data_IF_995879191207
#
_entry.id   IF_995879191207
#
_cell.length_a   1.000
_cell.length_b   1.000
_cell.length_c   1.000
_cell.angle_alpha   90.00
_cell.angle_beta   90.00
_cell.angle_gamma   90.00
#
_symmetry.space_group_name_H-M   'P 1'
#
loop_
_entity.id
_entity.type
_entity.pdbx_description
1 polymer ?
#
# COMPACT_ATOMS: atom_id res chain seq x y z
N UNK A 1 4.49 24.44 -9.95
CA UNK A 1 5.07 24.28 -8.54
C UNK A 1 4.05 24.53 -7.34
N UNK A 2 4.77 23.62 -6.56
CA UNK A 2 3.81 23.54 -5.05
C UNK A 2 3.52 25.18 -4.41
N UNK A 3 2.68 25.22 -4.47
CA UNK A 3 2.47 26.90 -3.95
C UNK A 3 2.23 26.79 -2.41
N UNK A 4 1.69 25.78 -1.87
CA UNK A 4 0.65 26.01 -0.71
C UNK A 4 1.09 24.36 0.33
N UNK A 5 1.43 24.47 1.16
CA UNK A 5 1.42 22.87 1.92
C UNK A 5 0.89 23.07 2.95
N UNK A 6 -0.20 21.97 3.57
CA UNK A 6 -0.74 21.53 5.02
C UNK A 6 -0.66 20.41 5.60
N UNK A 7 -0.67 20.65 6.64
CA UNK A 7 -0.27 19.42 8.08
C UNK A 7 -1.57 19.31 8.56
N UNK A 8 -1.80 18.28 8.17
CA UNK A 8 -3.27 17.16 9.18
C UNK A 8 -2.52 16.32 10.18
N UNK A 9 -2.98 15.90 11.02
CA UNK A 9 -3.38 14.62 11.61
C UNK A 9 -4.48 14.21 12.56
N UNK A 10 -4.59 13.06 12.84
CA UNK A 10 -5.31 12.00 13.51
C UNK A 10 -4.81 11.67 14.58
N UNK A 11 -6.37 12.01 15.67
CA UNK A 11 -6.22 11.67 16.71
C UNK A 11 -7.06 10.43 17.55
N UNK A 12 -7.40 9.85 16.17
CA UNK A 12 -8.36 8.41 16.16
C UNK A 12 -7.00 7.34 15.50
N UNK A 13 -7.20 6.04 16.01
CA UNK A 13 -6.40 4.75 15.97
C UNK A 13 -7.35 3.98 14.97
N UNK A 14 -8.85 4.34 14.70
CA UNK A 14 -9.28 3.32 13.96
C UNK A 14 -9.05 3.55 12.20
N UNK A 15 -8.45 2.24 12.05
CA UNK A 15 -8.21 2.24 10.58
C UNK A 15 -9.22 2.16 9.54
N UNK A 16 -10.20 2.36 9.39
CA UNK A 16 -11.13 2.76 8.30
C UNK A 16 -11.60 3.82 8.73
N UNK A 17 -11.87 4.60 9.69
CA UNK A 17 -11.44 6.17 10.07
C UNK A 17 -10.50 6.90 9.01
N UNK A 18 -9.48 6.53 9.66
CA UNK A 18 -8.29 7.02 8.85
C UNK A 18 -8.02 6.93 7.12
N UNK A 19 -8.25 5.61 6.71
CA UNK A 19 -8.01 5.16 5.38
C UNK A 19 -9.54 6.61 4.57
N UNK A 20 -10.38 6.52 5.47
CA UNK A 20 -11.60 7.42 4.86
C UNK A 20 -11.47 9.02 5.01
N UNK A 21 -10.27 9.47 6.03
CA UNK A 21 -9.59 10.82 5.90
C UNK A 21 -8.82 11.03 5.05
N UNK A 22 -7.75 9.98 4.57
CA UNK A 22 -7.22 9.96 3.59
C UNK A 22 -7.30 9.98 1.84
N UNK A 23 -8.81 9.02 1.54
CA UNK A 23 -9.24 9.37 0.28
C UNK A 23 -10.21 10.50 0.30
N UNK A 24 -10.61 11.03 1.34
CA UNK A 24 -11.43 12.35 1.48
C UNK A 24 -10.17 13.73 1.27
N UNK A 25 -9.08 13.72 1.89
CA UNK A 25 -7.73 14.75 1.62
C UNK A 25 -7.67 14.79 -0.02
N UNK A 26 -6.95 13.53 -0.09
CA UNK A 26 -6.73 12.91 -1.74
C UNK A 26 -8.07 13.46 -2.63
N UNK A 27 -9.31 13.30 -2.81
CA UNK A 27 -10.12 14.32 -3.64
C UNK A 27 -10.38 15.77 -3.30
N UNK A 28 -9.83 16.24 -2.39
CA UNK A 28 -10.11 17.18 -2.03
C UNK A 28 -8.87 18.79 -2.10
N UNK A 29 -8.32 17.52 -2.35
CA UNK A 29 -6.29 18.07 -2.20
C UNK A 29 -6.59 19.50 -3.48
N UNK A 30 -6.46 20.68 -3.19
CA UNK A 30 -6.03 21.91 -4.05
C UNK A 30 -5.32 21.94 -4.93
N UNK A 31 -5.55 22.61 -5.96
CA UNK A 31 -4.10 22.30 -7.24
C UNK A 31 -2.93 23.21 -6.96
N UNK A 32 -1.49 22.84 -6.70
CA UNK A 32 -0.26 23.22 -6.32
C UNK A 32 -0.46 23.77 -4.56
N UNK A 33 -1.24 22.58 -4.19
CA UNK A 33 -1.36 22.13 -2.71
C UNK A 33 -0.35 20.82 -2.23
N UNK A 34 0.51 20.44 -1.19
CA UNK A 34 0.94 19.17 -1.36
C UNK A 34 0.16 18.87 0.34
N UNK A 35 -0.57 17.87 0.60
CA UNK A 35 -0.65 18.16 2.05
C UNK A 35 -0.27 16.58 2.79
N UNK A 36 0.48 17.06 3.86
CA UNK A 36 1.43 15.67 4.79
C UNK A 36 -0.18 15.82 5.60
N UNK A 37 -0.40 14.19 5.87
CA UNK A 37 -1.60 13.75 6.55
C UNK A 37 -0.37 12.87 7.52
N UNK A 38 -0.76 12.78 8.64
CA UNK A 38 -0.51 12.17 9.79
C UNK A 38 -0.98 11.18 10.76
N UNK A 39 -1.01 9.64 10.57
CA UNK A 39 -2.28 8.79 11.57
C UNK A 39 -1.75 7.83 11.99
N UNK A 40 -2.53 6.88 12.69
CA UNK A 40 -1.45 5.76 13.20
C UNK A 40 -2.48 4.89 13.17
N UNK A 41 -3.04 3.16 13.34
CA UNK A 41 -3.92 2.76 13.68
C UNK A 41 -3.65 1.63 14.74
N UNK A 42 -4.17 0.85 15.70
CA UNK A 42 -4.42 -0.07 16.77
C UNK A 42 -4.55 -1.10 16.14
N UNK A 43 -3.65 -1.99 16.58
CA UNK A 43 -3.28 -3.64 15.86
C UNK A 43 -4.33 -3.84 15.20
N UNK A 44 -4.01 -3.53 13.75
CA UNK A 44 -4.27 -3.68 12.72
C UNK A 44 -3.15 -4.50 11.59
N UNK A 45 -3.76 -5.41 10.93
CA UNK A 45 -3.67 -5.52 9.74
C UNK A 45 -3.95 -4.93 8.29
N UNK A 46 -3.12 -4.11 7.99
CA UNK A 46 -3.51 -3.84 6.35
C UNK A 46 -3.42 -4.13 5.34
N UNK A 47 -3.93 -4.71 4.58
CA UNK A 47 -3.36 -5.22 2.94
C UNK A 47 -3.54 -4.27 2.04
N UNK A 48 -2.81 -4.53 1.20
CA UNK A 48 -3.32 -4.41 -0.45
C UNK A 48 -4.38 -4.18 -0.99
N UNK A 49 -4.39 -3.86 -1.58
CA UNK A 49 -6.30 -3.40 -2.50
C UNK A 49 -6.38 -4.84 -3.51
N UNK A 50 -5.57 -5.35 -3.84
CA UNK A 50 -5.73 -6.80 -4.89
C UNK A 50 -4.81 -7.86 -3.78
N UNK A 51 -4.78 -7.93 -2.54
CA UNK A 51 -4.72 -9.27 -1.61
C UNK A 51 -5.66 -9.93 -1.16
N UNK A 52 -5.33 -11.13 -1.14
CA UNK A 52 -6.45 -11.92 -0.72
C UNK A 52 -6.36 -12.15 0.87
N UNK A 53 -7.38 -11.66 1.52
CA UNK A 53 -7.35 -11.73 3.53
C UNK A 53 -7.07 -12.32 3.89
N UNK A 54 -7.81 -13.71 3.71
CA UNK A 54 -7.27 -15.29 3.97
C UNK A 54 -5.67 -15.82 3.47
N UNK A 55 -5.39 -15.02 2.46
CA UNK A 55 -3.77 -15.55 1.82
C UNK A 55 -2.68 -15.13 3.24
N UNK A 56 -3.32 -13.65 3.43
CA UNK A 56 -2.10 -12.87 3.88
C UNK A 56 -2.37 -12.64 5.29
N UNK A 57 -3.55 -12.84 6.04
CA UNK A 57 -3.44 -12.48 7.35
C UNK A 57 -4.44 -13.76 7.99
N UNK A 58 -4.35 -14.06 9.08
CA UNK A 58 -4.81 -14.49 9.96
C UNK A 58 -6.02 -14.19 10.49
N UNK A 59 -7.17 -14.21 10.04
CA UNK A 59 -7.87 -13.17 10.10
C UNK A 59 -8.90 -13.37 11.67
N UNK A 60 -9.07 -14.82 11.54
CA UNK A 60 -10.21 -15.50 12.81
C UNK A 60 -9.37 -14.70 13.97
N UNK A 61 -7.68 -15.12 14.12
CA UNK A 61 -6.96 -14.77 15.22
C UNK A 61 -6.64 -13.16 15.60
N UNK A 62 -6.75 -12.45 14.72
CA UNK A 62 -6.68 -10.78 14.73
C UNK A 62 -8.25 -10.32 15.58
N UNK A 63 -9.15 -10.89 15.02
CA UNK A 63 -10.36 -10.62 15.68
C UNK A 63 -10.75 -11.03 16.80
N UNK A 64 -10.42 -12.22 17.04
CA UNK A 64 -10.38 -12.84 18.08
C UNK A 64 -9.68 -11.99 19.80
N UNK A 65 -8.21 -11.81 19.20
CA UNK A 65 -7.53 -10.78 19.99
C UNK A 65 -7.81 -9.11 19.90
N UNK A 66 -8.60 -8.91 19.11
CA UNK A 66 -9.64 -7.19 19.22
C UNK A 66 -9.02 -6.46 18.24
N UNK A 67 -8.14 -7.01 17.36
CA UNK A 67 -7.23 -6.20 16.41
C UNK A 67 -8.72 -6.32 15.07
N UNK A 68 -8.00 -5.70 13.76
CA UNK A 68 -8.57 -5.05 12.86
C UNK A 68 -8.08 -5.47 11.87
N UNK A 69 -8.86 -5.73 10.42
CA UNK A 69 -8.21 -6.08 8.95
C UNK A 69 -9.06 -4.98 8.36
N UNK A 70 -7.97 -4.16 7.40
CA UNK A 70 -8.23 -3.26 7.14
C UNK A 70 -7.78 -3.49 5.48
N UNK A 71 -8.40 -2.93 4.60
CA UNK A 71 -8.04 -2.79 2.98
C UNK A 71 -7.53 -1.27 2.60
N UNK A 72 -6.62 -0.93 2.21
CA UNK A 72 -6.05 -0.04 1.12
C UNK A 72 -6.53 0.27 0.01
N UNK A 73 -6.51 1.27 -0.35
CA UNK A 73 -6.52 1.92 -1.97
C UNK A 73 -5.52 1.34 -2.75
N UNK A 74 -4.35 1.50 -2.15
CA UNK A 74 -3.37 1.15 -2.98
C UNK A 74 -2.62 -0.08 -3.31
N UNK A 75 -1.85 -0.82 -4.04
CA UNK A 75 -0.90 -1.95 -3.95
C UNK A 75 0.08 -1.88 -2.88
N UNK A 76 0.68 -3.32 -2.74
CA UNK A 76 2.13 -3.35 -2.34
C UNK A 76 1.59 -4.64 -1.32
N UNK A 77 1.80 -5.37 -0.04
CA UNK A 77 2.13 -6.43 0.37
C UNK A 77 0.96 -5.95 1.86
N UNK A 78 0.72 -7.12 2.24
CA UNK A 78 0.32 -6.96 4.10
C UNK A 78 1.11 -6.17 5.14
N UNK A 79 0.61 -5.00 5.71
CA UNK A 79 1.97 -4.63 7.09
C UNK A 79 0.75 -4.95 8.34
N UNK A 80 1.93 -5.04 9.44
CA UNK A 80 0.98 -4.76 10.54
C UNK A 80 1.28 -3.54 11.21
N UNK A 81 0.37 -2.52 11.92
CA UNK A 81 0.23 -1.21 12.51
C UNK A 81 0.00 -1.69 14.29
N UNK A 82 0.70 -1.36 14.77
CA UNK A 82 0.24 -0.66 16.31
C UNK A 82 0.71 0.74 17.01
N UNK A 83 0.40 1.10 17.75
CA UNK A 83 1.15 2.38 18.22
C UNK A 83 2.07 2.92 18.33
N UNK A 84 3.51 1.55 18.05
CA UNK A 84 4.43 1.96 17.84
C UNK A 84 4.46 2.43 16.30
N UNK A 85 3.85 2.75 15.18
CA UNK A 85 3.87 2.55 13.77
C UNK A 85 3.55 4.36 13.40
N UNK A 86 4.01 5.07 12.82
CA UNK A 86 3.21 6.06 12.37
C UNK A 86 3.57 6.01 11.16
N UNK A 87 2.19 5.98 11.05
CA UNK A 87 2.00 5.99 9.23
C UNK A 87 1.99 7.94 8.86
N UNK A 88 2.44 7.92 7.70
CA UNK A 88 2.76 9.37 6.41
C UNK A 88 2.03 9.21 5.12
N UNK A 89 0.88 10.42 4.83
CA UNK A 89 0.48 10.31 2.97
C UNK A 89 0.54 11.60 2.77
N UNK A 90 1.41 11.63 1.64
CA UNK A 90 1.30 12.76 1.28
C UNK A 90 0.52 12.90 -0.02
N UNK A 91 -0.71 13.89 -0.19
CA UNK A 91 -1.63 13.81 -1.52
C UNK A 91 -1.15 15.51 -2.08
N UNK A 92 -1.54 14.96 -3.44
CA UNK A 92 -0.74 16.35 -4.50
C UNK A 92 -1.74 15.90 -5.17
N UNK A 93 -1.50 17.05 -6.39
CA UNK A 93 -2.23 17.17 -7.74
C UNK A 93 -0.77 15.94 -8.65
N UNK A 94 -1.22 15.22 -9.62
CA UNK A 94 -0.20 14.05 -10.38
C UNK A 94 0.51 15.84 -11.28
N UNK A 95 0.19 16.32 -11.80
CA UNK A 95 1.28 17.50 -12.19
C UNK A 95 2.38 17.77 -11.59
N UNK A 96 2.19 17.98 -9.90
CA UNK A 96 2.59 18.63 -9.28
C UNK A 96 3.82 17.02 -8.53
N UNK A 97 3.43 15.91 -8.90
CA UNK A 97 4.16 15.23 -8.01
C UNK A 97 5.47 14.61 -8.55
N UNK A 98 6.32 14.55 -7.40
CA UNK A 98 7.66 14.18 -6.89
C UNK A 98 7.86 13.67 -5.94
N UNK A 99 8.05 12.20 -6.50
CA UNK A 99 8.65 11.29 -5.30
C UNK A 99 9.46 11.78 -4.29
N UNK A 100 11.01 11.77 -5.15
CA UNK A 100 12.00 11.82 -4.31
C UNK A 100 11.59 13.61 -3.68
N UNK A 101 11.47 14.63 -3.71
CA UNK A 101 10.99 15.63 -2.88
C UNK A 101 10.49 15.26 -2.15
N UNK A 102 9.17 13.87 -1.88
CA UNK A 102 8.16 13.73 -0.71
C UNK A 102 9.47 12.99 0.10
N UNK A 103 10.07 11.69 -0.44
CA UNK A 103 11.31 10.71 0.35
C UNK A 103 12.35 11.99 0.95
N UNK A 104 12.53 13.00 0.88
CA UNK A 104 13.28 14.15 1.11
C UNK A 104 12.87 14.63 2.18
N UNK A 105 11.70 14.55 2.55
CA UNK A 105 10.85 15.29 3.76
C UNK A 105 11.16 13.77 4.80
N UNK A 106 11.16 12.76 4.69
CA UNK A 106 10.84 11.74 5.66
C UNK A 106 12.59 11.36 5.70
N UNK A 107 13.55 11.26 5.02
CA UNK A 107 15.19 11.48 5.26
C UNK A 107 15.29 13.13 5.98
N UNK A 108 14.87 13.84 5.40
CA UNK A 108 15.42 15.10 6.58
C UNK A 108 14.87 15.22 7.91
N UNK A 109 13.52 14.22 7.92
CA UNK A 109 13.08 14.74 9.23
C UNK A 109 14.38 13.31 9.88
N UNK A 110 14.52 12.38 9.66
CA UNK A 110 15.44 11.81 10.24
C UNK A 110 17.11 12.40 10.61
N UNK A 111 17.44 13.40 9.65
CA UNK A 111 18.65 13.96 9.53
C UNK A 111 18.33 15.09 11.17
N UNK A 112 17.12 15.51 11.29
CA UNK A 112 17.09 16.98 12.47
C UNK A 112 16.94 15.50 13.83
N UNK A 113 16.28 14.59 13.85
CA UNK A 113 16.36 13.42 14.56
C UNK A 113 17.89 13.21 14.83
N UNK A 114 19.22 13.07 14.24
CA UNK A 114 20.33 12.63 14.52
C UNK A 114 20.22 11.67 13.71
N UNK A 115 19.61 11.21 12.93
CA UNK A 115 19.82 9.58 11.72
C UNK A 115 20.12 9.89 10.67
N UNK A 116 21.09 9.00 10.06
CA UNK A 116 21.04 9.06 8.77
C UNK A 116 20.53 7.85 8.13
N UNK A 117 19.46 8.42 7.24
CA UNK A 117 18.63 7.08 6.51
C UNK A 117 19.08 7.50 5.07
N UNK A 118 18.75 6.43 4.25
CA UNK A 118 19.24 6.68 3.13
C UNK A 118 17.66 5.85 1.52
N UNK A 119 17.25 6.49 0.77
CA UNK A 119 16.23 5.58 0.15
C UNK A 119 17.03 4.29 -0.63
N UNK A 120 16.23 3.05 -0.55
CA UNK A 120 16.91 2.24 -1.09
C UNK A 120 15.43 1.33 -1.90
N UNK A 121 15.92 0.55 -3.33
CA UNK A 121 15.31 -0.22 -3.79
C UNK A 121 13.59 1.07 -4.24
N UNK A 122 12.75 0.25 -5.21
CA UNK A 122 11.39 0.85 -5.66
C UNK A 122 10.87 1.70 -4.32
N UNK A 123 11.04 1.41 -3.06
CA UNK A 123 9.45 1.57 -2.06
C UNK A 123 10.41 1.67 -0.42
N UNK A 124 11.70 1.46 -0.33
CA UNK A 124 12.19 1.63 1.18
C UNK A 124 13.11 2.75 1.15
N UNK A 125 12.91 2.68 3.11
CA UNK A 125 13.98 3.87 3.20
C UNK A 125 14.56 3.04 4.31
N UNK A 126 16.12 3.09 4.17
CA UNK A 126 16.88 2.39 5.45
C UNK A 126 17.50 3.22 6.21
N UNK A 127 17.68 2.78 7.55
CA UNK A 127 19.01 3.12 8.45
C UNK A 127 19.84 1.86 8.74
N UNK A 128 21.27 2.26 8.40
CA UNK A 128 22.13 1.33 8.24
C UNK A 128 21.94 -0.15 7.49
N UNK A 129 21.06 -0.04 6.51
CA UNK A 129 20.83 -1.09 5.46
C UNK A 129 19.79 -1.84 6.40
N UNK A 130 19.04 -1.32 6.77
CA UNK A 130 17.85 -1.88 7.45
C UNK A 130 16.16 -0.99 7.39
N UNK A 131 15.32 -1.63 7.11
CA UNK A 131 13.97 -0.73 6.89
C UNK A 131 13.62 -0.50 7.65
N UNK A 132 13.23 0.89 7.96
CA UNK A 132 12.28 1.19 8.82
C UNK A 132 11.38 2.14 8.39
N UNK A 133 10.96 2.05 6.58
CA UNK A 133 10.31 2.72 6.65
C UNK A 133 9.79 2.11 4.98
N UNK A 134 8.56 1.52 4.45
CA UNK A 134 8.00 1.05 3.63
C UNK A 134 7.00 1.99 3.01
N UNK A 135 6.72 1.80 1.51
CA UNK A 135 5.83 3.23 0.81
C UNK A 135 4.83 2.54 0.12
N UNK A 136 3.55 2.66 -0.65
CA UNK A 136 3.14 2.50 -1.42
C UNK A 136 2.32 3.80 -2.46
N UNK A 137 1.89 3.60 -3.42
CA UNK A 137 1.25 5.03 -4.23
C UNK A 137 -0.22 4.48 -4.11
N UNK A 138 -1.39 5.61 -4.73
CA UNK A 138 -2.60 5.49 -5.56
C UNK A 138 -2.57 6.35 -6.49
N UNK A 139 -3.20 6.61 -7.43
CA UNK A 139 -3.41 7.59 -8.45
C UNK A 139 -4.68 7.27 -8.45
N UNK A 140 -6.06 8.62 -8.69
CA UNK A 140 -7.04 8.55 -8.88
C UNK A 140 -7.66 9.61 -9.94
N UNK A 141 -7.88 9.79 -10.69
CA UNK A 141 -8.45 11.08 -12.13
C UNK A 141 -6.90 11.67 -12.11
N UNK A 142 -7.18 13.06 -11.43
CA UNK A 142 -5.61 14.11 -11.00
C UNK A 142 -5.22 14.07 -9.88
N UNK A 143 -5.42 13.78 -9.11
CA UNK A 143 -4.79 13.35 -7.63
C UNK A 143 -3.84 11.77 -7.54
N UNK A 144 -3.25 11.51 -6.86
CA UNK A 144 -2.60 10.86 -6.30
C UNK A 144 -2.00 10.87 -4.85
N UNK A 145 -1.66 9.95 -4.02
CA UNK A 145 -0.92 9.90 -3.26
C UNK A 145 0.10 9.08 -3.13
N UNK A 146 1.11 9.72 -2.33
CA UNK A 146 2.25 8.73 -1.42
C UNK A 146 2.03 8.46 -0.33
N UNK A 147 1.96 7.18 0.00
CA UNK A 147 1.49 6.56 1.66
C UNK A 147 2.74 5.86 2.23
N UNK A 148 2.80 6.10 3.71
CA UNK A 148 4.20 4.61 4.23
C UNK A 148 4.34 4.75 5.49
N UNK A 149 4.76 4.10 5.97
CA UNK A 149 4.68 3.97 7.17
C UNK A 149 6.05 3.85 7.68
N UNK A 150 6.14 4.21 9.36
CA UNK A 150 7.56 4.74 10.08
C UNK A 150 7.40 4.14 10.81
N UNK A 151 8.30 3.08 11.16
CA UNK A 151 8.83 2.26 12.79
C UNK A 151 9.83 2.35 13.31
N UNK A 152 8.51 3.57 14.24
CA UNK A 152 9.12 3.93 15.40
C UNK A 152 9.27 3.06 16.47
N UNK A 153 8.73 2.20 17.22
CA UNK A 153 8.56 1.10 18.34
C UNK A 153 7.70 0.08 17.86
N UNK A 154 7.27 -0.11 16.91
CA UNK A 154 6.50 -1.85 16.29
C UNK A 154 6.25 -3.04 17.02
N UNK A 155 5.73 -3.83 17.66
CA UNK A 155 6.12 -4.86 18.19
C UNK A 155 6.19 -6.02 17.36
N UNK A 156 7.70 -6.44 16.82
CA UNK A 156 7.92 -7.52 15.88
C UNK A 156 7.35 -9.20 16.11
N UNK A 157 7.19 -9.18 17.25
CA UNK A 157 6.41 -10.37 17.47
C UNK A 157 5.19 -10.75 17.19
N UNK A 158 4.56 -9.36 17.71
CA UNK A 158 3.06 -9.48 17.12
C UNK A 158 2.77 -9.48 15.64
N UNK A 159 3.63 -8.48 14.83
CA UNK A 159 3.39 -8.62 13.40
C UNK A 159 3.91 -10.11 12.59
N UNK A 160 4.43 -10.72 13.63
CA UNK A 160 4.90 -12.26 12.78
C UNK A 160 3.94 -12.93 13.05
N UNK A 161 2.79 -12.36 14.24
CA UNK A 161 1.49 -13.75 14.55
C UNK A 161 0.68 -14.05 14.05
N UNK A 162 0.11 -12.49 13.17
CA UNK A 162 -0.70 -12.12 12.35
C UNK A 162 -0.62 -12.37 10.80
N UNK A 163 0.18 -11.54 10.19
CA UNK A 163 0.62 -12.04 9.03
C UNK A 163 1.38 -13.35 8.42
N UNK A 164 0.79 -13.99 7.39
CA UNK A 164 1.32 -15.21 7.23
C UNK A 164 2.46 -14.86 5.93
N UNK A 165 3.16 -15.33 5.81
CA UNK A 165 4.63 -15.47 5.15
C UNK A 165 4.45 -16.30 4.09
N UNK A 166 4.16 -16.08 3.07
CA UNK A 166 4.04 -16.73 1.19
C UNK A 166 5.21 -17.86 1.65
N UNK A 167 4.96 -19.13 1.33
CA UNK A 167 6.53 -19.96 1.29
C UNK A 167 7.46 -19.29 0.15
N UNK A 168 6.93 -18.73 -0.88
CA UNK A 168 7.81 -18.26 -1.69
C UNK A 168 8.74 -17.28 -1.48
N UNK A 169 8.15 -16.30 -1.12
CA UNK A 169 8.41 -15.47 -0.03
C UNK A 169 9.42 -15.56 1.27
N UNK A 170 9.62 -16.97 1.64
CA UNK A 170 10.27 -17.59 2.33
C UNK A 170 11.22 -18.29 1.85
N UNK A 171 10.94 -18.77 0.59
CA UNK A 171 12.18 -19.81 -0.34
C UNK A 171 12.80 -18.48 -0.74
N UNK A 172 12.87 -17.72 -1.26
CA UNK A 172 13.30 -16.71 -2.24
C UNK A 172 14.81 -15.72 -1.12
N UNK A 173 14.21 -16.05 0.04
CA UNK A 173 14.53 -14.98 1.02
C UNK A 173 15.17 -15.40 2.22
N UNK A 174 14.44 -16.76 3.03
CA UNK A 174 14.76 -17.22 4.03
C UNK A 174 14.00 -17.00 5.49
N UNK A 175 13.58 -17.52 6.46
CA UNK A 175 13.11 -16.80 7.66
C UNK A 175 13.90 -15.86 8.59
N UNK A 176 14.77 -16.25 8.72
CA UNK A 176 15.77 -14.95 9.36
C UNK A 176 16.28 -13.72 8.61
N UNK A 177 15.99 -14.03 7.66
CA UNK A 177 16.30 -12.88 6.83
C UNK A 177 15.51 -11.77 6.46
N UNK A 178 13.74 -12.16 6.76
CA UNK A 178 13.04 -10.88 6.78
C UNK A 178 13.17 -10.54 8.09
N UNK A 179 13.27 -11.06 9.28
CA UNK A 179 13.47 -10.17 10.27
C UNK A 179 14.71 -9.28 10.46
N UNK A 180 15.75 -10.04 10.50
CA UNK A 180 16.96 -9.22 10.25
C UNK A 180 16.75 -8.06 9.32
N UNK A 181 16.13 -8.13 7.96
CA UNK A 181 16.25 -6.72 7.61
C UNK A 181 15.59 -5.59 7.99
N UNK A 182 14.43 -5.63 8.81
CA UNK A 182 13.63 -4.24 9.77
C UNK A 182 14.57 -3.85 11.01
N UNK A 183 13.71 -2.55 11.00
CA UNK A 183 14.51 -2.10 12.53
C UNK A 183 13.39 -0.81 12.91
N UNK A 184 13.47 -0.88 14.15
CA UNK A 184 12.74 0.39 14.78
C UNK A 184 13.60 1.57 14.62
N UNK A 185 12.95 2.80 14.68
CA UNK A 185 13.92 4.17 15.68
C UNK A 185 14.27 4.22 16.74
N UNK A 186 13.57 3.41 17.67
CA UNK A 186 13.99 3.39 19.17
C UNK A 186 15.11 2.13 19.38
N UNK A 187 15.26 1.78 17.94
CA UNK A 187 16.07 0.69 18.48
C UNK A 187 17.83 1.63 18.16
N UNK A 188 17.69 2.98 17.59
CA UNK A 188 18.71 4.41 17.51
C UNK A 188 18.28 5.10 18.77
N UNK A 189 17.42 5.77 18.65
CA UNK A 189 16.97 6.64 20.05
C UNK A 189 15.78 6.06 20.49
N UNK A 190 16.06 4.98 21.89
CA UNK A 190 15.31 4.68 22.72
C UNK A 190 14.12 5.17 23.32
N UNK A 191 14.42 6.82 23.82
CA UNK A 191 13.34 7.54 23.73
C UNK A 191 12.59 8.76 23.26
N UNK A 192 12.83 7.98 21.82
CA UNK A 192 12.40 8.80 20.60
C UNK A 192 10.53 8.75 21.06
N UNK A 193 10.10 9.92 21.16
CA UNK A 193 7.97 9.67 20.87
C UNK A 193 8.10 10.07 19.87
N UNK A 194 6.73 9.61 19.23
CA UNK A 194 5.51 10.03 18.36
C UNK A 194 5.58 11.80 18.23
N UNK A 195 5.03 12.67 19.42
CA UNK A 195 5.66 14.03 18.72
C UNK A 195 6.72 14.50 18.14
N UNK A 196 8.12 13.80 18.94
CA UNK A 196 9.33 14.68 18.79
C UNK A 196 9.25 13.97 17.09
N UNK A 197 8.57 12.97 16.75
CA UNK A 197 8.90 12.59 15.36
C UNK A 197 7.63 13.35 14.38
N UNK A 198 6.66 13.60 14.77
CA UNK A 198 5.86 14.63 14.05
C UNK A 198 6.45 15.89 14.08
N UNK A 199 6.94 16.58 14.91
CA UNK A 199 7.76 17.98 14.86
C UNK A 199 9.18 17.93 13.63
N UNK A 200 9.65 16.93 14.02
CA UNK A 200 10.80 16.30 12.83
C UNK A 200 10.44 16.56 11.27
N UNK A 201 9.04 15.78 11.23
CA UNK A 201 8.54 15.37 9.72
C UNK A 201 8.02 16.96 9.61
N UNK A 202 7.46 17.50 10.10
CA UNK A 202 6.80 19.20 9.98
C UNK A 202 7.55 20.09 9.19
N UNK A 203 8.89 20.06 10.33
CA UNK A 203 10.06 21.33 9.94
C UNK A 203 10.88 20.60 8.73
N UNK A 204 10.53 19.57 8.52
CA UNK A 204 11.57 18.84 7.26
C UNK A 204 10.43 18.78 5.98
N UNK A 205 9.03 19.01 6.49
CA UNK A 205 8.14 19.55 5.39
C UNK A 205 8.26 20.84 4.84
N UNK A 206 8.62 21.58 5.91
CA UNK A 206 8.80 23.04 5.68
C UNK A 206 9.96 23.43 4.87
N UNK A 207 11.19 22.76 5.49
CA UNK A 207 12.57 23.03 4.82
C UNK A 207 12.59 22.59 3.26
N UNK A 208 11.64 21.63 3.21
CA UNK A 208 11.88 20.94 1.79
C UNK A 208 11.25 21.40 0.74
N UNK A 209 9.98 21.86 1.08
CA UNK A 209 9.06 22.63 0.46
C UNK A 209 9.02 24.40 0.51
N UNK A 210 10.13 24.61 0.81
CA UNK A 210 10.62 26.10 0.94
C UNK A 210 9.29 27.44 1.62
N UNK A 211 8.34 26.77 2.27
CA UNK A 211 7.20 27.21 2.64
C UNK A 211 6.55 27.40 3.91
N UNK A 212 5.35 28.14 4.76
CA UNK A 212 5.04 27.62 5.46
C UNK A 212 3.94 26.72 5.78
N UNK A 213 3.91 25.66 6.70
CA UNK A 213 2.77 24.60 6.99
C UNK A 213 1.81 25.46 7.11
N UNK A 214 0.77 25.02 6.66
CA UNK A 214 -0.85 25.53 7.53
C UNK A 214 -1.36 24.42 8.19
N UNK A 215 -1.46 24.54 9.25
CA UNK A 215 -2.32 23.37 10.16
C UNK A 215 -3.56 23.30 10.09
N UNK A 216 -4.27 22.31 9.62
CA UNK A 216 -5.80 22.21 9.41
C UNK A 216 -6.34 20.64 10.43
N UNK A 217 -7.52 20.82 10.92
CA UNK A 217 -7.62 19.93 11.89
C UNK A 217 -8.83 19.24 10.90
N UNK A 218 -8.95 17.82 11.49
CA UNK A 218 -10.02 16.51 11.10
C UNK A 218 -11.63 17.42 11.17
N UNK A 219 -11.24 17.94 12.32
CA UNK A 219 -13.21 18.57 12.24
C UNK A 219 -13.49 19.50 11.65
N UNK A 220 -12.63 19.86 10.75
CA UNK A 220 -12.81 21.32 9.45
C UNK A 220 -12.92 20.50 8.25
N UNK A 221 -13.25 19.48 8.27
CA UNK A 221 -13.44 19.04 6.79
C UNK A 221 -15.17 17.69 6.70
N UNK A 222 -15.05 17.65 6.18
CA UNK A 222 -16.84 16.96 5.58
C UNK A 222 -16.94 16.00 6.53
N UNK A 223 -17.32 15.43 8.15
CA UNK A 223 -17.30 14.82 8.79
C UNK A 223 -18.51 13.68 8.60
N UNK A 224 -19.24 14.10 7.61
CA UNK A 224 -20.19 13.11 7.12
C UNK A 224 -20.17 12.30 5.74
N UNK A 225 -19.34 13.11 4.79
CA UNK A 225 -18.88 12.65 3.81
C UNK A 225 -17.80 11.29 4.55
N UNK A 226 -16.96 11.87 5.15
CA UNK A 226 -16.15 10.97 6.04
C UNK A 226 -16.23 9.64 6.77
N UNK A 227 -17.85 10.01 7.02
CA UNK A 227 -18.24 8.48 7.91
C UNK A 227 -19.02 7.80 6.62
N UNK A 228 -19.45 8.18 5.68
CA UNK A 228 -20.23 7.44 4.73
C UNK A 228 -18.64 6.34 4.49
N UNK A 229 -17.29 7.02 4.33
CA UNK A 229 -16.58 6.07 3.55
C UNK A 229 -16.14 5.34 4.27
N UNK A 230 -15.93 5.36 6.09
CA UNK A 230 -15.65 4.83 6.93
C UNK A 230 -16.82 3.10 7.11
N UNK A 231 -17.89 3.81 6.36
CA UNK A 231 -18.89 2.40 6.69
C UNK A 231 -18.41 1.34 5.15
N UNK A 232 -17.65 2.04 3.78
CA UNK A 232 -17.46 1.42 3.13
C UNK A 232 -16.05 0.67 3.11
N UNK A 233 -14.65 1.45 4.09
CA UNK A 233 -13.54 0.79 4.46
C UNK A 233 -14.05 -0.27 5.18
N UNK A 234 -14.87 -0.17 5.91
CA UNK A 234 -15.40 -1.33 7.16
C UNK A 234 -16.22 -2.27 6.47
N UNK A 235 -16.50 -2.08 5.51
CA UNK A 235 -17.76 -3.20 4.95
C UNK A 235 -17.28 -4.67 5.17
N UNK A 236 -17.64 -5.59 5.14
CA UNK A 236 -17.36 -7.22 4.74
C UNK A 236 -17.02 -7.50 3.17
N UNK A 237 -17.77 -6.38 2.41
CA UNK A 237 -17.81 -6.86 0.99
C UNK A 237 -16.28 -5.76 0.45
N UNK A 238 -15.79 -4.99 0.94
CA UNK A 238 -14.44 -4.04 0.51
C UNK A 238 -13.16 -5.02 1.21
N UNK A 239 -13.58 -5.61 2.35
CA UNK A 239 -12.62 -6.58 2.95
C UNK A 239 -12.66 -7.66 2.26
N UNK A 240 -13.30 -8.61 2.20
CA UNK A 240 -13.51 -9.67 1.97
C UNK A 240 -14.42 -10.47 0.21
N UNK A 241 -15.45 -9.20 0.03
CA UNK A 241 -16.10 -9.49 -0.80
C UNK A 241 -15.74 -9.81 -2.56
N UNK A 242 -14.31 -10.22 -3.06
CA UNK A 242 -13.89 -10.51 -4.07
C UNK A 242 -13.48 -11.94 -3.54
N UNK A 243 -14.69 -12.74 -4.29
CA UNK A 243 -14.72 -14.11 -4.68
C UNK A 243 -15.15 -14.25 -5.94
N UNK A 244 -15.13 -15.82 -6.33
CA UNK A 244 -15.74 -16.03 -7.69
C UNK A 244 -15.34 -18.00 -7.20
N UNK A 245 -16.39 -18.71 -7.91
CA UNK A 245 -16.33 -20.18 -7.60
C UNK A 245 -15.23 -20.39 -8.72
N UNK A 246 -14.31 -20.94 -8.40
CA UNK A 246 -13.03 -20.82 -9.28
C UNK A 246 -12.61 -22.56 -9.44
N UNK A 247 -12.49 -23.36 -10.70
CA UNK A 247 -11.94 -24.45 -10.72
C UNK A 247 -10.52 -24.67 -11.38
N UNK A 248 -10.05 -23.70 -11.84
CA UNK A 248 -8.22 -23.18 -11.75
C UNK A 248 -7.68 -22.69 -11.09
N UNK A 249 -6.54 -22.46 -10.96
CA UNK A 249 -5.51 -21.02 -10.60
C UNK A 249 -4.64 -21.42 -10.41
N UNK A 250 -3.68 -20.46 -11.41
CA UNK A 250 -2.45 -20.49 -11.28
C UNK A 250 -1.67 -19.08 -10.76
N UNK A 251 -0.48 -19.60 -10.56
CA UNK A 251 0.43 -18.62 -9.87
C UNK A 251 1.68 -18.44 -9.77
N UNK A 252 2.15 -17.17 -10.32
CA UNK A 252 3.44 -16.84 -10.43
C UNK A 252 4.28 -15.67 -9.57
N UNK A 253 5.74 -15.36 -9.36
CA UNK A 253 6.12 -14.33 -8.46
C UNK A 253 7.26 -13.76 -9.78
N UNK A 254 7.11 -12.42 -9.66
CA UNK A 254 7.96 -11.68 -10.61
C UNK A 254 8.65 -10.94 -9.72
N UNK A 255 9.66 -10.16 -10.15
CA UNK A 255 10.43 -9.20 -9.63
C UNK A 255 9.70 -7.91 -8.38
N UNK A 256 8.36 -7.31 -9.80
CA UNK A 256 7.22 -6.13 -9.68
C UNK A 256 6.62 -7.34 -8.15
N UNK A 257 6.50 -8.52 -7.97
CA UNK A 257 5.32 -8.79 -7.13
C UNK A 257 5.05 -10.32 -7.52
N UNK A 258 4.17 -10.67 -6.59
CA UNK A 258 3.27 -12.34 -7.14
C UNK A 258 1.87 -11.74 -7.70
N UNK A 259 1.99 -13.01 -8.68
CA UNK A 259 0.23 -12.74 -8.93
C UNK A 259 -0.29 -13.85 -8.86
N UNK A 260 -1.88 -14.16 -8.51
CA UNK A 260 -2.22 -15.70 -8.68
C UNK A 260 -3.68 -15.21 -9.61
N UNK A 261 -3.97 -16.20 -10.69
CA UNK A 261 -5.12 -16.06 -11.06
C UNK A 261 -6.12 -16.84 -11.11
N UNK A 262 -7.09 -16.48 -10.76
CA UNK A 262 -8.77 -17.51 -10.37
C UNK A 262 -9.42 -17.67 -11.60
N UNK A 263 -9.81 -19.06 -12.30
CA UNK A 263 -11.07 -18.85 -13.25
C UNK A 263 -11.79 -19.49 -13.08
N UNK A 264 -13.15 -18.85 -13.34
CA UNK A 264 -14.74 -19.92 -13.26
C UNK A 264 -14.31 -20.28 -14.84
N UNK A 265 -14.38 -20.97 -15.36
CA UNK A 265 -14.57 -22.17 -16.05
C UNK A 265 -15.90 -22.91 -16.92
N UNK A 266 -16.82 -22.21 -17.59
CA UNK A 266 -18.09 -23.03 -17.91
C UNK A 266 -18.02 -23.58 -19.64
N UNK A 267 -18.05 -24.12 -19.98
CA UNK A 267 -18.59 -25.07 -21.34
C UNK A 267 -17.01 -24.64 -22.25
N UNK A 268 -15.80 -24.83 -21.58
CA UNK A 268 -14.23 -24.49 -22.32
C UNK A 268 -14.04 -22.92 -22.45
N UNK A 269 -15.06 -21.81 -21.88
CA UNK A 269 -15.15 -20.29 -21.51
C UNK A 269 -14.50 -20.18 -20.47
N UNK A 270 -13.64 -18.86 -20.37
CA UNK A 270 -13.80 -18.00 -18.87
C UNK A 270 -14.49 -17.47 -18.48
N UNK A 271 -15.66 -17.95 -17.53
CA UNK A 271 -16.92 -16.92 -17.30
C UNK A 271 -16.50 -16.21 -16.27
N UNK A 272 -15.33 -15.94 -15.86
CA UNK A 272 -15.13 -14.58 -14.35
C UNK A 272 -13.30 -15.10 -14.51
N UNK A 273 -12.90 -14.24 -13.96
CA UNK A 273 -11.43 -14.57 -13.60
C UNK A 273 -11.13 -13.45 -11.95
N UNK A 274 -10.36 -13.72 -10.99
CA UNK A 274 -10.09 -12.69 -10.39
C UNK A 274 -8.48 -12.79 -10.25
N UNK A 275 -8.10 -11.26 -10.46
CA UNK A 275 -6.40 -11.48 -9.88
C UNK A 275 -5.88 -10.81 -8.60
N UNK A 276 -5.25 -11.71 -7.84
CA UNK A 276 -4.86 -11.29 -6.61
C UNK A 276 -3.40 -10.90 -6.96
N UNK A 277 -2.65 -10.16 -5.97
CA UNK A 277 -1.19 -9.56 -6.23
C UNK A 277 -0.97 -8.75 -5.04
N UNK A 278 0.28 -8.70 -4.56
CA UNK A 278 1.14 -7.52 -4.06
C UNK A 278 1.62 -7.06 -4.83
N UNK A 279 1.23 -6.65 -6.25
CA UNK A 279 2.00 -5.69 -6.68
C UNK A 279 1.86 -4.15 -6.36
N UNK A 280 2.44 -2.87 -6.72
CA UNK A 280 2.37 -1.66 -6.12
C UNK A 280 1.44 -1.14 -7.14
N UNK A 281 1.04 -1.83 -8.24
CA UNK A 281 0.39 -0.83 -9.50
C UNK A 281 -1.36 -1.97 -8.98
N UNK A 282 -2.26 -1.83 -9.03
CA UNK A 282 -3.36 -2.06 -8.39
C UNK A 282 -4.46 -2.15 -9.41
N UNK A 283 -4.33 -1.05 -10.08
CA UNK A 283 -4.84 -1.00 -11.15
C UNK A 283 -4.80 -1.71 -12.43
N UNK A 284 -3.48 -2.09 -12.59
CA UNK A 284 -3.14 -2.81 -13.81
C UNK A 284 -3.78 -4.06 -13.52
N UNK A 285 -3.18 -4.22 -11.93
CA UNK A 285 -3.94 -6.11 -11.94
C UNK A 285 -4.93 -6.25 -11.97
N UNK A 286 -6.19 -5.27 -11.88
CA UNK A 286 -7.46 -5.40 -12.12
C UNK A 286 -8.15 -4.98 -13.05
N UNK A 287 -7.26 -4.64 -14.21
CA UNK A 287 -8.08 -5.34 -15.23
C UNK A 287 -7.54 -6.18 -15.95
N UNK A 288 -7.25 -6.89 -15.61
CA UNK A 288 -6.33 -8.36 -16.11
C UNK A 288 -7.54 -9.24 -16.51
N UNK A 289 -8.54 -9.18 -15.45
CA UNK A 289 -10.04 -10.09 -15.17
C UNK A 289 -10.70 -9.50 -16.65
N UNK A 290 -10.72 -8.60 -16.71
CA UNK A 290 -11.53 -7.90 -17.29
C UNK A 290 -11.90 -8.27 -19.17
N UNK A 291 -10.00 -8.05 -19.26
CA UNK A 291 -9.41 -9.28 -20.62
C UNK A 291 -10.05 -10.57 -20.64
N UNK A 292 -9.62 -11.37 -20.01
CA UNK A 292 -10.00 -12.73 -20.02
C UNK A 292 -11.47 -13.01 -19.72
N UNK A 293 -12.40 -12.43 -19.58
CA UNK A 293 -13.38 -13.15 -19.43
C UNK A 293 -14.25 -12.99 -21.01
N UNK A 294 -14.80 -14.08 -21.01
CA UNK A 294 -15.22 -14.71 -22.48
C UNK A 294 -14.52 -15.73 -22.97
N UNK A 295 -13.22 -15.53 -22.65
CA UNK A 295 -12.52 -16.18 -24.11
C UNK A 295 -12.42 -17.60 -23.90
N UNK A 296 -11.86 -18.09 -24.52
CA UNK A 296 -11.88 -19.47 -24.30
C UNK A 296 -10.57 -20.05 -23.77
N UNK A 297 -10.81 -20.94 -22.54
CA UNK A 297 -9.60 -21.04 -21.74
C UNK A 297 -8.63 -21.88 -22.22
N UNK A 298 -8.04 -21.22 -22.69
CA UNK A 298 -6.44 -21.86 -23.76
C UNK A 298 -5.28 -20.95 -23.30
N UNK A 299 -4.35 -21.06 -23.26
CA UNK A 299 -2.98 -20.21 -23.37
C UNK A 299 -3.04 -19.13 -24.32
N UNK A 300 -3.17 -19.96 -25.97
CA UNK A 300 -3.08 -18.80 -26.54
C UNK A 300 -4.20 -17.57 -27.19
N UNK A 301 -5.25 -17.91 -27.10
CA UNK A 301 -6.52 -17.31 -26.35
C UNK A 301 -6.43 -15.96 -25.65
N UNK A 302 -5.56 -16.38 -24.55
CA UNK A 302 -5.56 -15.42 -23.46
C UNK A 302 -4.07 -14.47 -23.50
N UNK A 303 -3.26 -15.26 -23.65
CA UNK A 303 -1.80 -14.10 -24.37
C UNK A 303 -2.32 -13.39 -25.31
N UNK A 304 -3.22 -13.70 -26.83
CA UNK A 304 -3.49 -13.01 -27.82
C UNK A 304 -4.16 -11.31 -26.95
N UNK A 305 -4.99 -12.12 -26.52
CA UNK A 305 -5.99 -10.68 -25.27
C UNK A 305 -5.26 -9.49 -24.21
N UNK A 306 -4.30 -10.43 -23.94
CA UNK A 306 -3.68 -9.85 -23.15
C UNK A 306 -2.65 -9.12 -23.88
N UNK A 307 -2.33 -9.30 -24.85
CA UNK A 307 -1.43 -8.49 -25.90
C UNK A 307 -2.02 -7.69 -26.60
N UNK A 308 -3.48 -7.74 -26.55
CA UNK A 308 -4.00 -6.16 -27.17
C UNK A 308 -4.44 -4.80 -25.84
N UNK A 309 -4.08 -5.19 -24.52
CA UNK A 309 -3.69 -3.85 -23.80
C UNK A 309 -2.85 -3.22 -23.96
N UNK A 310 -2.79 -2.25 -24.39
CA UNK A 310 -2.06 -1.50 -24.28
C UNK A 310 -1.67 -0.24 -23.02
N UNK A 311 -0.86 0.85 -23.09
CA UNK A 311 -0.90 1.61 -21.55
C UNK A 311 0.28 2.41 -22.15
N UNK A 312 0.63 3.90 -21.74
CA UNK A 312 1.61 4.67 -21.89
C UNK A 312 2.62 4.10 -20.94
N UNK A 313 2.06 3.46 -19.75
CA UNK A 313 2.87 3.46 -18.41
C UNK A 313 4.38 2.10 -18.90
N UNK A 314 5.39 2.77 -19.19
CA UNK A 314 6.43 1.04 -19.20
C UNK A 314 6.17 0.14 -18.87
N UNK A 315 5.70 0.54 -16.79
CA UNK A 315 6.17 -0.58 -16.11
C UNK A 315 4.62 -1.27 -16.38
N UNK A 316 3.95 -1.33 -17.03
CA UNK A 316 2.84 -1.75 -17.30
C UNK A 316 3.11 -2.82 -18.62
N UNK A 317 3.18 -1.75 -19.35
CA UNK A 317 3.98 -2.73 -20.43
C UNK A 317 5.11 -4.14 -20.18
N UNK A 318 5.78 -3.47 -19.05
CA UNK A 318 6.80 -4.89 -18.87
C UNK A 318 5.83 -5.94 -17.87
N UNK A 319 5.06 -5.34 -17.06
CA UNK A 319 4.31 -6.21 -16.02
C UNK A 319 3.33 -7.50 -17.27
N UNK A 320 3.17 -6.79 -18.49
CA UNK A 320 2.18 -7.11 -19.40
C UNK A 320 2.69 -8.54 -20.01
N UNK A 321 4.46 -8.10 -20.31
CA UNK A 321 5.06 -8.85 -21.41
C UNK A 321 5.37 -10.35 -19.96
N UNK A 322 5.64 -9.86 -19.42
CA UNK A 322 6.26 -11.13 -18.08
C UNK A 322 4.68 -12.15 -17.54
N UNK A 323 3.36 -11.57 -18.29
CA UNK A 323 2.32 -12.51 -17.57
C UNK A 323 2.10 -13.62 -19.09
N UNK A 324 2.81 -12.36 -19.72
CA UNK A 324 1.50 -13.18 -21.44
C UNK A 324 3.07 -14.64 -21.57
N UNK A 325 4.42 -14.14 -21.21
CA UNK A 325 5.65 -14.94 -21.03
C UNK A 325 5.38 -16.17 -20.37
N UNK A 326 5.29 -16.17 -18.97
CA UNK A 326 4.50 -16.85 -18.31
C UNK A 326 3.51 -18.26 -18.39
N UNK A 327 2.41 -17.28 -19.30
CA UNK A 327 0.81 -17.89 -19.71
C UNK A 327 1.26 -18.87 -20.21
N UNK A 328 2.77 -18.75 -21.71
CA UNK A 328 2.72 -19.36 -22.82
C UNK A 328 3.83 -20.35 -22.07
N UNK A 329 4.24 -20.56 -20.89
CA UNK A 329 4.95 -21.44 -20.35
C UNK A 329 4.24 -22.62 -19.47
N UNK A 330 2.78 -22.28 -19.06
CA UNK A 330 2.03 -22.89 -17.97
C UNK A 330 1.09 -24.12 -19.85
N UNK A 331 0.37 -25.23 -18.82
CA UNK A 331 -0.03 -26.21 -19.30
C UNK A 331 -1.90 -25.90 -19.03
N UNK A 332 -2.04 -25.29 -19.79
CA UNK A 332 -3.64 -24.97 -19.71
C UNK A 332 -4.71 -26.06 -20.63
#
# INVERSE_FOLDING_TARGET
>A
MIEKITYIESNQFSPYRNLAVEEYLLLHCEDKECILYLWQNQNTVVIGRNQNAWKECRTTKLEEEGGHLARRLSGGGAVYHDLGNMNFTFLINKEEYDLDRQLQVIIGAMEILGLKAEKSGRNDILIDGKKFSGNAFYEQEKHCYHHGTIMVGVNMETLSRYLTVSKDKLKSKGVDSVKSRVTNLRDYLPELTMEELKVALKQSFEKVYGLKVRDKKIEDLDTGVIAEREKFFSSWNWLYGRKIDFQYELSHRFGWGGITLQFAVESGKIKDAIAWSDALNPDFIQTIPKYLKGLKYRKESICIELGLFWSDNPQEEEMKKDIIEWIRGEEL
#
